data_IF_034240192149
#
_entry.id   IF_034240192149
#
_cell.length_a   1.000
_cell.length_b   1.000
_cell.length_c   1.000
_cell.angle_alpha   90.00
_cell.angle_beta   90.00
_cell.angle_gamma   90.00
#
_symmetry.space_group_name_H-M   'P 1'
#
loop_
_entity.id
_entity.type
_entity.pdbx_description
1 polymer ?
#
# COMPACT_ATOMS: atom_id res chain seq x y z
N UNK A 1 7.61 -18.28 -15.72
CA UNK A 1 8.77 -17.32 -15.45
C UNK A 1 7.90 -16.36 -14.55
N UNK A 2 8.83 -16.31 -13.52
CA UNK A 2 8.14 -15.40 -12.39
C UNK A 2 8.45 -14.02 -13.45
N UNK A 3 7.20 -13.33 -13.54
CA UNK A 3 7.11 -12.10 -14.03
C UNK A 3 7.41 -11.18 -12.95
N UNK A 4 8.34 -10.47 -12.92
CA UNK A 4 8.64 -9.37 -11.57
C UNK A 4 7.64 -8.28 -12.66
N UNK A 5 6.76 -7.80 -11.78
CA UNK A 5 6.21 -6.28 -12.42
C UNK A 5 6.61 -5.18 -11.89
N UNK A 6 7.20 -4.24 -13.33
CA UNK A 6 7.89 -3.08 -12.84
C UNK A 6 7.44 -1.93 -12.42
N UNK A 7 5.75 -2.23 -12.90
CA UNK A 7 4.82 -1.13 -11.79
C UNK A 7 4.92 -1.64 -10.49
N UNK A 8 4.22 -2.87 -10.06
CA UNK A 8 4.25 -3.34 -8.73
C UNK A 8 6.20 -3.14 -7.72
N UNK A 9 7.37 -3.04 -8.44
CA UNK A 9 8.38 -2.37 -7.54
C UNK A 9 8.62 -1.67 -8.11
N UNK A 10 8.30 -0.78 -8.81
CA UNK A 10 8.14 1.06 -8.27
C UNK A 10 7.16 0.89 -7.31
N UNK A 11 5.98 0.83 -7.04
CA UNK A 11 5.27 1.09 -6.18
C UNK A 11 5.45 0.63 -4.83
N UNK A 12 6.22 -0.58 -4.64
CA UNK A 12 7.09 -0.72 -3.62
C UNK A 12 8.24 -0.27 -3.10
N UNK A 13 8.84 0.13 -3.61
CA UNK A 13 10.33 0.37 -3.38
C UNK A 13 10.35 2.03 -3.18
N UNK A 14 8.61 3.06 -3.72
CA UNK A 14 8.71 3.94 -3.53
C UNK A 14 7.95 4.40 -1.72
N UNK A 15 7.18 2.79 -1.65
CA UNK A 15 6.28 2.67 -0.35
C UNK A 15 7.43 2.92 0.53
N UNK A 16 8.59 2.48 0.59
CA UNK A 16 9.49 2.88 1.53
C UNK A 16 9.93 3.79 2.17
N UNK A 17 9.99 4.84 0.95
CA UNK A 17 10.77 6.26 1.21
C UNK A 17 10.06 7.41 2.31
N UNK A 18 9.21 7.25 2.25
CA UNK A 18 8.35 7.81 3.73
C UNK A 18 8.92 7.53 5.16
N UNK A 19 9.80 6.18 5.31
CA UNK A 19 10.30 5.69 6.50
C UNK A 19 11.44 6.26 6.80
N UNK A 20 11.90 7.25 5.54
CA UNK A 20 13.32 7.53 5.36
C UNK A 20 13.44 9.03 5.61
N UNK A 21 14.60 9.21 6.85
CA UNK A 21 14.54 10.57 7.30
C UNK A 21 14.48 11.59 6.69
N UNK A 22 14.91 12.33 4.65
CA UNK A 22 14.42 12.94 4.16
C UNK A 22 13.14 12.89 3.56
N UNK A 23 12.35 12.33 3.47
CA UNK A 23 11.05 12.33 3.14
C UNK A 23 10.02 11.57 4.35
N UNK A 24 9.87 11.38 5.41
CA UNK A 24 9.17 11.22 6.58
C UNK A 24 7.99 11.80 6.71
N UNK A 25 8.24 13.16 6.19
CA UNK A 25 6.95 13.77 6.12
C UNK A 25 5.98 13.89 5.52
N UNK A 26 6.36 12.98 4.32
CA UNK A 26 5.78 13.26 2.77
C UNK A 26 4.44 11.83 2.95
N UNK A 27 3.20 11.94 2.69
CA UNK A 27 2.00 10.77 2.50
C UNK A 27 2.83 10.29 0.63
N UNK A 28 2.67 8.93 0.96
CA UNK A 28 2.55 8.15 -0.28
C UNK A 28 0.93 8.63 -1.05
N UNK A 29 1.16 9.20 -2.50
CA UNK A 29 -0.06 9.21 -3.36
C UNK A 29 0.03 8.78 -4.64
N UNK A 30 -1.47 7.92 -4.53
CA UNK A 30 -1.60 6.96 -5.01
C UNK A 30 -2.69 7.51 -5.96
N UNK A 31 -2.76 7.82 -7.52
CA UNK A 31 -3.48 7.97 -8.35
C UNK A 31 -4.08 6.75 -8.90
N UNK A 32 -5.28 6.85 -8.95
CA UNK A 32 -6.22 6.16 -9.12
C UNK A 32 -6.93 6.56 -10.19
N UNK A 33 -7.93 5.92 -11.20
CA UNK A 33 -8.66 6.53 -12.30
C UNK A 33 -10.17 7.55 -11.58
N UNK A 34 -10.32 7.67 -10.56
CA UNK A 34 -11.61 8.07 -9.87
C UNK A 34 -10.91 9.64 -8.37
N UNK A 35 -9.59 9.35 -8.65
CA UNK A 35 -9.06 10.40 -7.59
C UNK A 35 -7.88 10.12 -6.89
N UNK A 36 -7.62 10.51 -5.84
CA UNK A 36 -6.20 10.25 -5.43
C UNK A 36 -6.75 9.63 -3.79
N UNK A 37 -4.92 8.72 -3.47
CA UNK A 37 -5.88 8.24 -2.32
C UNK A 37 -4.12 8.43 -1.52
N UNK A 38 -4.42 9.26 -0.34
CA UNK A 38 -3.16 9.50 0.44
C UNK A 38 -3.14 8.36 1.39
N UNK A 39 -1.81 7.95 1.87
CA UNK A 39 -1.67 7.83 3.67
C UNK A 39 -0.05 7.06 3.48
N UNK A 40 -0.11 6.56 4.81
CA UNK A 40 1.17 5.84 5.07
C UNK A 40 1.25 4.83 5.11
N UNK A 41 2.40 3.99 4.46
CA UNK A 41 2.81 2.51 4.11
C UNK A 41 2.83 2.10 5.78
N UNK A 42 2.41 1.18 5.80
CA UNK A 42 2.32 0.20 7.37
C UNK A 42 3.94 -0.54 6.42
N UNK A 43 5.24 0.20 7.67
CA UNK A 43 6.27 -0.10 7.43
C UNK A 43 6.33 -2.15 8.08
N UNK A 44 6.79 -2.53 7.23
CA UNK A 44 6.80 -4.68 7.55
C UNK A 44 7.82 -4.75 8.42
N UNK A 45 8.51 -3.87 8.40
CA UNK A 45 9.87 -4.34 9.68
C UNK A 45 9.51 -4.15 10.94
N UNK A 46 8.72 -5.54 11.76
CA UNK A 46 8.37 -5.20 12.45
C UNK A 46 9.43 -5.64 13.82
N UNK A 47 10.62 -4.63 13.44
CA UNK A 47 11.52 -4.59 14.88
C UNK A 47 11.48 -3.45 15.09
N UNK A 48 10.80 -1.92 14.60
CA UNK A 48 10.60 -0.68 15.12
C UNK A 48 8.69 -0.35 15.20
N UNK A 49 8.42 -0.69 14.65
CA UNK A 49 6.77 -0.12 15.40
C UNK A 49 6.88 0.12 16.96
N UNK A 50 6.25 1.27 17.33
CA UNK A 50 6.25 1.83 18.55
C UNK A 50 4.94 0.90 18.81
N UNK A 51 4.35 0.36 19.85
CA UNK A 51 3.85 -0.72 20.63
C UNK A 51 2.43 -0.91 20.71
N UNK A 52 1.94 0.59 20.27
CA UNK A 52 0.77 1.39 20.46
C UNK A 52 0.12 1.39 18.80
N UNK A 53 0.78 1.21 18.11
CA UNK A 53 0.15 0.46 16.68
C UNK A 53 0.37 -0.50 16.01
N UNK A 54 -0.07 -1.42 16.68
CA UNK A 54 -0.02 -2.68 16.31
C UNK A 54 -1.34 -2.81 15.61
N UNK A 55 -1.30 -2.51 14.15
CA UNK A 55 -2.67 -2.82 13.44
C UNK A 55 -3.00 -3.98 13.03
N UNK A 56 -3.89 -5.10 13.65
CA UNK A 56 -3.71 -6.42 13.03
C UNK A 56 -3.31 -6.51 11.78
N UNK A 57 -4.17 -6.07 10.77
CA UNK A 57 -4.72 -6.05 9.75
C UNK A 57 -3.46 -6.13 8.92
N UNK A 58 -2.27 -5.85 9.01
CA UNK A 58 -0.98 -6.75 8.21
C UNK A 58 -0.98 -8.31 8.60
N UNK A 59 -1.04 -8.65 9.81
CA UNK A 59 -0.85 -9.98 10.23
C UNK A 59 -2.74 -10.84 9.65
N UNK A 60 -3.32 -10.22 9.54
CA UNK A 60 -4.86 -10.56 8.89
C UNK A 60 -5.05 -10.75 7.27
N UNK A 61 -4.67 -9.76 6.75
CA UNK A 61 -4.22 -9.55 5.03
C UNK A 61 -3.17 -11.01 4.50
N UNK A 62 -1.51 -11.03 5.93
CA UNK A 62 -1.29 -12.24 5.76
C UNK A 62 -1.76 -13.34 5.30
N UNK A 63 -2.70 -13.85 6.61
CA UNK A 63 -2.98 -15.00 6.66
C UNK A 63 -3.77 -15.28 5.99
N UNK A 64 -5.12 -13.88 5.38
CA UNK A 64 -5.31 -14.25 4.18
C UNK A 64 -5.00 -14.95 2.85
N UNK A 65 -3.83 -14.14 2.14
CA UNK A 65 -2.52 -14.45 1.52
C UNK A 65 -2.27 -15.82 1.69
N UNK A 66 -1.58 -16.24 2.90
CA UNK A 66 -1.24 -17.94 2.77
C UNK A 66 -2.52 -18.77 2.65
N UNK A 67 -3.51 -18.64 3.48
CA UNK A 67 -4.80 -19.11 3.35
C UNK A 67 -5.10 -19.40 1.50
N UNK A 68 -5.10 -18.74 0.69
CA UNK A 68 -5.50 -18.32 -0.61
C UNK A 68 -4.13 -19.57 -1.15
N UNK A 69 -3.09 -19.46 -1.38
CA UNK A 69 -2.01 -20.17 -2.12
C UNK A 69 -2.19 -21.41 -1.37
N UNK A 70 -2.47 -21.96 -0.22
CA UNK A 70 -2.85 -23.26 0.38
C UNK A 70 -3.94 -23.41 -0.37
N UNK A 71 -5.12 -23.07 -0.09
CA UNK A 71 -6.26 -23.42 -0.94
C UNK A 71 -6.22 -23.87 -2.57
N UNK A 72 -5.63 -23.13 -3.16
CA UNK A 72 -5.61 -23.17 -4.38
C UNK A 72 -4.50 -23.81 -4.91
N UNK A 73 -3.50 -24.19 -4.15
CA UNK A 73 -1.86 -24.71 -4.42
C UNK A 73 -1.31 -24.26 -5.27
N UNK A 74 -1.16 -22.83 -4.95
CA UNK A 74 -0.65 -22.07 -6.04
C UNK A 74 0.59 -21.26 -5.26
N UNK A 75 1.09 -20.07 -5.63
CA UNK A 75 2.37 -19.34 -5.13
C UNK A 75 2.59 -18.18 -5.95
N UNK A 76 3.03 -17.20 -5.13
CA UNK A 76 3.12 -15.47 -5.76
C UNK A 76 3.42 -15.64 -7.34
N UNK A 77 4.46 -16.39 -7.90
CA UNK A 77 5.02 -17.08 -9.13
C UNK A 77 4.25 -17.36 -10.46
N UNK A 78 2.51 -17.54 -9.45
CA UNK A 78 1.52 -18.29 -10.35
C UNK A 78 0.56 -16.88 -10.67
N UNK A 79 0.83 -15.73 -9.93
CA UNK A 79 0.30 -14.77 -9.73
C UNK A 79 0.33 -13.57 -11.46
N UNK A 80 -0.85 -13.20 -12.27
CA UNK A 80 -0.26 -12.13 -12.85
C UNK A 80 0.13 -11.25 -12.41
N UNK A 81 0.61 -10.51 -13.46
CA UNK A 81 1.38 -9.00 -13.38
C UNK A 81 -0.02 -8.19 -12.38
N UNK A 82 0.55 -7.35 -11.59
CA UNK A 82 0.05 -6.55 -11.29
C UNK A 82 -1.01 -7.30 -9.89
N UNK A 83 -1.04 -8.48 -9.90
CA UNK A 83 -1.79 -8.82 -8.48
C UNK A 83 -1.07 -8.80 -7.10
N UNK A 84 -2.01 -8.65 -6.25
CA UNK A 84 -1.22 -8.36 -4.91
C UNK A 84 -1.84 -6.94 -4.11
N UNK A 85 -1.07 -6.39 -3.31
CA UNK A 85 -1.69 -4.85 -2.62
C UNK A 85 -0.80 -4.71 -1.54
N UNK A 86 -0.86 -3.49 -1.16
CA UNK A 86 -0.06 -2.30 -0.20
C UNK A 86 -1.41 -1.83 0.89
N UNK A 87 -0.85 -2.19 2.26
CA UNK A 87 -1.67 -1.61 3.22
C UNK A 87 -1.06 -0.49 3.69
N UNK A 88 -1.85 0.78 3.57
CA UNK A 88 -2.29 1.97 4.25
C UNK A 88 -2.63 2.14 5.13
N UNK A 89 -2.38 3.23 6.14
CA UNK A 89 -2.76 3.77 7.38
C UNK A 89 -2.82 5.58 7.15
N UNK A 90 -3.78 6.38 8.05
CA UNK A 90 -4.01 7.55 8.05
C UNK A 90 -4.94 8.05 6.50
N UNK A 91 -5.20 7.14 5.92
CA UNK A 91 -5.95 7.66 4.34
C UNK A 91 -6.99 8.27 4.29
N UNK A 92 -6.68 8.88 3.44
CA UNK A 92 -7.64 9.82 2.98
C UNK A 92 -7.90 9.54 1.23
N UNK A 93 -9.03 9.82 1.00
CA UNK A 93 -9.79 9.70 -0.32
C UNK A 93 -9.83 11.23 -1.04
N UNK A 94 -9.29 11.61 -2.06
CA UNK A 94 -9.90 12.97 -2.31
C UNK A 94 -10.21 12.38 -3.84
N UNK A 95 -11.17 13.28 -4.14
CA UNK A 95 -11.96 13.12 -5.44
C UNK A 95 -12.33 14.69 -6.01
N UNK A 96 -11.82 15.01 -7.16
CA UNK A 96 -12.23 16.72 -7.81
C UNK A 96 -11.75 17.98 -6.52
N UNK A 97 -10.53 17.34 -5.82
CA UNK A 97 -9.90 18.29 -4.81
C UNK A 97 -10.53 18.07 -3.50
N UNK A 98 -11.46 16.93 -3.56
CA UNK A 98 -12.48 17.12 -1.72
C UNK A 98 -11.96 16.16 -0.99
N UNK A 99 -11.59 15.94 0.00
CA UNK A 99 -11.84 14.88 0.84
C UNK A 99 -12.88 14.22 1.24
N UNK A 100 -13.49 13.05 0.64
CA UNK A 100 -14.25 12.26 1.01
C UNK A 100 -14.71 11.19 1.63
N UNK A 101 -13.12 10.67 2.02
CA UNK A 101 -13.61 9.80 3.44
C UNK A 101 -12.34 10.29 4.09
N UNK A 102 -12.04 9.78 5.14
CA UNK A 102 -10.78 9.15 6.02
C UNK A 102 -11.28 7.59 6.38
N UNK A 103 -9.58 6.86 5.98
CA UNK A 103 -10.02 5.78 6.54
C UNK A 103 -8.87 5.44 7.57
N UNK A 104 -9.02 4.40 9.02
CA UNK A 104 -7.73 4.29 9.56
C UNK A 104 -6.49 3.69 9.24
N UNK A 105 -6.81 2.66 8.26
CA UNK A 105 -6.33 1.75 7.09
C UNK A 105 -7.46 1.70 5.48
N UNK A 106 -6.13 1.14 4.46
CA UNK A 106 -6.99 0.54 3.53
C UNK A 106 -5.87 -0.67 3.06
N UNK A 107 -6.82 -1.59 2.65
CA UNK A 107 -5.82 -2.37 1.65
C UNK A 107 -6.31 -1.86 -0.16
N UNK A 108 -4.83 -1.75 -0.49
CA UNK A 108 -5.13 -0.50 -1.99
C UNK A 108 -4.32 -1.98 -3.01
N UNK A 109 -5.34 -1.92 -3.95
CA UNK A 109 -4.60 -3.44 -4.56
C UNK A 109 -3.65 -2.48 -5.99
N UNK A 110 -2.68 -3.45 -6.56
CA UNK A 110 -2.07 -2.51 -7.70
C UNK A 110 -2.33 -2.22 -8.79
N UNK A 111 -3.43 -3.12 -9.55
CA UNK A 111 -4.40 -2.78 -10.33
C UNK A 111 -5.01 -1.62 -10.67
N UNK A 112 -5.25 -0.91 -9.44
CA UNK A 112 -5.90 0.07 -9.62
C UNK A 112 -4.59 1.75 -9.63
N UNK A 113 -3.74 1.02 -9.59
CA UNK A 113 -2.62 2.09 -9.86
C UNK A 113 -2.83 2.84 -11.14
N UNK A 114 -2.69 3.83 -11.27
CA UNK A 114 -2.14 4.49 -12.48
C UNK A 114 -0.28 4.96 -12.46
N UNK A 115 -0.38 5.84 -10.96
CA UNK A 115 1.10 6.53 -10.78
C UNK A 115 1.16 6.69 -9.03
N UNK A 116 2.19 6.92 -8.70
CA UNK A 116 2.84 7.07 -7.38
C UNK A 116 3.29 8.49 -7.23
N UNK A 117 3.41 9.07 -6.44
CA UNK A 117 4.06 9.99 -5.75
C UNK A 117 4.54 10.46 -4.24
N UNK A 118 5.00 11.11 -3.93
CA UNK A 118 5.11 11.56 -2.17
C UNK A 118 4.79 12.96 -2.69
N UNK A 119 4.23 13.62 -1.58
CA UNK A 119 4.04 14.72 -1.21
C UNK A 119 3.42 15.02 0.03
N UNK A 120 3.14 16.66 0.36
CA UNK A 120 2.23 17.07 1.67
C UNK A 120 1.54 18.01 0.91
N UNK A 121 0.43 17.47 1.01
CA UNK A 121 -0.87 17.97 -0.08
C UNK A 121 -1.57 19.16 1.66
N UNK A 122 -1.62 20.69 1.12
CA UNK A 122 -2.02 21.53 2.07
C UNK A 122 -3.06 21.77 1.48
N UNK A 123 -4.52 20.56 2.55
CA UNK A 123 -6.00 20.59 2.24
C UNK A 123 -6.10 21.84 3.04
#
# INVERSE_FOLDING_TARGET
MNKISLKKYLVDALSVLPNSKPLSDNDLIFVTPTGLIYGKPVSSDSSNIPSDINFPIDEICQHISSTYFDTFSCTESDLENHDGYLILTDVKVVSSGQVLFKHEFMVLFYDQIIGVTLGHPEF
#
